data_IF_652241862452
#
_entry.id   IF_652241862452
#
_cell.length_a   1.000
_cell.length_b   1.000
_cell.length_c   1.000
_cell.angle_alpha   90.00
_cell.angle_beta   90.00
_cell.angle_gamma   90.00
#
_symmetry.space_group_name_H-M   'P 1'
#
loop_
_entity.id
_entity.type
_entity.pdbx_description
1 polymer ?
#
# COMPACT_ATOMS: atom_id res chain seq x y z
N UNK A 1 8.87 12.31 -18.84
CA UNK A 1 7.58 12.70 -17.96
C UNK A 1 7.12 11.39 -18.17
N UNK A 2 6.92 11.12 -16.80
CA UNK A 2 5.79 9.43 -16.66
C UNK A 2 4.46 9.74 -17.27
N UNK A 3 4.13 9.74 -17.87
CA UNK A 3 2.20 9.20 -18.08
C UNK A 3 1.93 8.39 -16.97
N UNK A 4 1.51 8.76 -16.07
CA UNK A 4 -0.02 8.27 -15.50
C UNK A 4 -1.06 8.29 -16.59
N UNK A 5 -1.80 6.86 -16.36
CA UNK A 5 -3.29 7.19 -16.95
C UNK A 5 -4.27 7.92 -15.99
N UNK A 6 -4.95 8.81 -16.62
CA UNK A 6 -6.12 9.72 -15.70
C UNK A 6 -6.81 8.85 -15.15
N UNK A 7 -7.10 8.00 -14.41
CA UNK A 7 -7.97 6.88 -13.57
C UNK A 7 -7.67 7.20 -12.16
N UNK A 8 -9.07 7.93 -11.86
CA UNK A 8 -10.03 7.48 -10.33
C UNK A 8 -8.99 6.23 -9.39
N UNK A 9 -8.97 5.44 -9.89
CA UNK A 9 -8.61 3.95 -9.07
C UNK A 9 -7.37 4.07 -9.36
N UNK A 10 -6.06 4.71 -10.44
CA UNK A 10 -4.40 4.39 -10.13
C UNK A 10 -4.26 5.58 -9.14
N UNK A 11 -4.52 6.97 -9.38
CA UNK A 11 -4.47 7.65 -8.33
C UNK A 11 -4.79 7.36 -7.20
N UNK A 12 -5.41 7.08 -6.79
CA UNK A 12 -5.89 6.24 -5.79
C UNK A 12 -5.04 5.43 -5.06
N UNK A 13 -4.75 4.09 -5.45
CA UNK A 13 -4.16 3.09 -5.19
C UNK A 13 -2.45 3.78 -5.19
N UNK A 14 -2.05 4.76 -5.83
CA UNK A 14 -0.43 5.38 -5.80
C UNK A 14 -0.64 5.91 -4.16
N UNK A 15 -1.55 6.83 -3.79
CA UNK A 15 -1.67 7.56 -2.88
C UNK A 15 -1.91 6.53 -1.49
N UNK A 16 -2.63 5.56 -1.68
CA UNK A 16 -2.45 4.35 -0.53
C UNK A 16 -1.61 3.79 -0.44
N UNK A 17 -0.34 3.47 -1.75
CA UNK A 17 0.73 2.56 -2.07
C UNK A 17 1.94 3.87 -1.25
N UNK A 18 1.86 5.13 -1.11
CA UNK A 18 3.00 6.39 -1.32
C UNK A 18 2.62 6.35 0.76
N UNK A 19 1.08 6.47 1.31
CA UNK A 19 0.96 6.32 2.71
C UNK A 19 1.62 5.22 3.65
N UNK A 20 1.38 3.99 3.10
CA UNK A 20 1.85 2.93 3.24
C UNK A 20 3.10 2.68 4.01
N UNK A 21 4.09 3.23 2.46
CA UNK A 21 5.45 2.89 2.31
C UNK A 21 6.36 4.24 3.27
N UNK A 22 5.48 5.37 3.41
CA UNK A 22 6.21 6.27 4.41
C UNK A 22 5.56 5.92 5.98
N UNK A 23 4.29 5.38 5.81
CA UNK A 23 4.23 5.00 7.56
C UNK A 23 5.51 3.41 7.66
N UNK A 24 5.04 2.61 7.01
CA UNK A 24 6.22 1.65 7.43
C UNK A 24 7.44 2.17 7.78
N UNK A 25 8.52 2.53 6.87
CA UNK A 25 9.67 2.77 6.84
C UNK A 25 9.81 4.15 8.13
N UNK A 26 9.19 5.17 8.69
CA UNK A 26 8.59 5.67 9.63
C UNK A 26 8.44 4.74 11.04
N UNK A 27 7.75 3.62 10.51
CA UNK A 27 7.23 2.72 11.66
C UNK A 27 8.67 1.76 12.14
N UNK A 28 9.48 1.33 10.77
CA UNK A 28 10.46 0.27 10.85
C UNK A 28 11.84 1.55 11.39
N UNK A 29 12.12 2.49 11.26
CA UNK A 29 13.16 3.55 12.34
C UNK A 29 12.74 3.75 13.17
N UNK A 30 11.54 3.85 13.71
CA UNK A 30 11.73 4.12 15.35
C UNK A 30 11.38 2.73 16.14
N UNK A 31 10.86 1.30 15.52
CA UNK A 31 11.28 0.59 16.28
C UNK A 31 12.66 -0.39 16.01
N UNK A 32 13.59 0.30 15.33
CA UNK A 32 15.25 0.10 15.77
C UNK A 32 15.49 0.97 17.00
N UNK A 33 15.34 2.48 17.00
CA UNK A 33 15.61 3.71 17.86
C UNK A 33 14.95 3.04 19.11
N UNK A 34 14.11 2.37 19.11
CA UNK A 34 13.07 2.60 20.48
C UNK A 34 13.20 1.30 21.58
N UNK A 35 13.56 0.17 20.44
CA UNK A 35 12.90 -1.28 20.77
C UNK A 35 13.89 -2.44 20.29
N UNK A 36 15.22 -1.45 19.67
CA UNK A 36 15.88 -2.23 18.85
C UNK A 36 15.65 -3.56 18.32
N UNK A 37 14.60 -3.31 17.42
CA UNK A 37 14.10 -4.36 16.92
C UNK A 37 13.84 -4.28 15.17
N UNK A 38 14.76 -5.30 14.46
CA UNK A 38 15.02 -4.92 13.22
C UNK A 38 14.56 -5.97 12.12
N UNK A 39 13.03 -5.84 11.13
CA UNK A 39 12.94 -6.33 10.30
C UNK A 39 13.39 -6.62 8.90
N UNK A 40 13.64 -7.86 8.69
CA UNK A 40 13.84 -7.55 6.79
C UNK A 40 13.36 -6.84 5.93
N UNK A 41 14.04 -6.46 4.72
CA UNK A 41 13.01 -5.43 3.56
C UNK A 41 11.90 -6.36 3.59
N UNK A 42 12.08 -7.43 3.14
CA UNK A 42 10.87 -8.66 2.57
C UNK A 42 9.82 -8.97 3.76
N UNK A 43 10.04 -8.79 4.81
CA UNK A 43 9.22 -8.82 6.16
C UNK A 43 7.91 -7.24 5.67
N UNK A 44 9.27 -5.85 5.68
CA UNK A 44 7.90 -5.14 5.52
C UNK A 44 7.66 -4.60 4.34
N UNK A 45 8.19 -5.35 2.94
CA UNK A 45 7.69 -5.54 1.96
C UNK A 45 6.03 -6.09 2.01
N UNK A 46 6.44 -7.51 2.16
CA UNK A 46 5.05 -8.22 2.27
C UNK A 46 3.97 -7.40 3.51
N UNK A 47 4.23 -6.76 4.28
CA UNK A 47 3.49 -6.01 4.89
C UNK A 47 2.96 -4.82 4.39
N UNK A 48 3.36 -4.20 3.59
CA UNK A 48 2.97 -2.67 3.07
C UNK A 48 1.92 -3.91 1.92
N UNK A 49 2.08 -4.86 0.95
CA UNK A 49 1.60 -5.66 0.38
C UNK A 49 0.34 -6.39 0.75
N UNK A 50 0.28 -6.45 2.14
CA UNK A 50 -0.60 -7.23 2.32
C UNK A 50 -1.92 -6.13 2.75
N UNK A 51 -1.26 -5.01 3.45
CA UNK A 51 -2.32 -3.99 3.95
C UNK A 51 -3.44 -3.25 2.75
N UNK A 52 -2.39 -3.37 1.53
CA UNK A 52 -2.46 -2.66 0.43
C UNK A 52 -4.19 -3.66 -0.56
N UNK A 53 -3.60 -4.40 -0.29
CA UNK A 53 -4.39 -6.03 -1.15
C UNK A 53 -5.88 -5.85 0.46
N UNK A 54 -5.59 -5.74 1.48
CA UNK A 54 -6.53 -5.79 2.09
C UNK A 54 -7.40 -4.31 2.15
N UNK A 55 -6.60 -3.61 2.13
CA UNK A 55 -7.21 -2.18 1.93
C UNK A 55 -8.44 -2.22 0.04
N UNK A 56 -7.64 -2.36 -0.90
CA UNK A 56 -8.20 -2.70 -2.00
C UNK A 56 -9.75 -3.68 -1.60
N UNK A 57 -9.23 -4.59 -1.18
CA UNK A 57 -10.96 -5.48 -1.03
C UNK A 57 -11.73 -4.90 0.27
N UNK A 58 -11.52 -4.21 0.81
CA UNK A 58 -12.59 -3.02 1.66
C UNK A 58 -13.33 -2.26 1.05
N UNK A 59 -13.00 -1.52 -0.40
CA UNK A 59 -13.82 -1.14 -1.44
C UNK A 59 -14.89 -2.45 -2.13
N UNK A 60 -14.95 -3.52 -1.90
CA UNK A 60 -15.55 -4.42 -2.59
C UNK A 60 -17.55 -4.22 -2.60
N UNK A 61 -17.31 -4.08 -0.93
CA UNK A 61 -18.98 -3.40 -0.37
C UNK A 61 -19.31 -2.60 -0.99
N UNK A 62 -19.14 -1.26 -1.19
CA UNK A 62 -19.30 -0.08 -1.65
C UNK A 62 -19.23 0.19 -2.79
N UNK A 63 -17.96 -0.47 -3.87
CA UNK A 63 -17.84 0.19 -4.75
C UNK A 63 -17.11 -1.14 -5.48
N UNK A 64 -17.67 -2.19 -6.01
CA UNK A 64 -16.70 -3.53 -6.20
C UNK A 64 -15.95 -3.30 -7.52
N UNK A 65 -16.82 -2.14 -8.57
CA UNK A 65 -15.77 -2.06 -9.64
C UNK A 65 -14.50 -1.40 -9.14
N UNK A 66 -14.89 -0.27 -8.34
CA UNK A 66 -13.45 0.27 -8.08
C UNK A 66 -12.25 -0.71 -7.56
N UNK A 67 -12.88 -1.45 -6.69
CA UNK A 67 -12.26 -3.02 -5.89
C UNK A 67 -11.73 -3.87 -7.02
N UNK A 68 -12.40 -3.95 -8.23
CA UNK A 68 -11.82 -4.98 -9.19
C UNK A 68 -10.86 -4.17 -9.84
N UNK A 69 -10.70 -2.94 -10.40
CA UNK A 69 -10.15 -2.00 -11.13
C UNK A 69 -8.97 -1.90 -10.23
N UNK A 70 -8.76 -1.65 -8.79
CA UNK A 70 -7.38 -1.53 -8.16
C UNK A 70 -6.60 -2.84 -8.01
N UNK A 71 -7.34 -3.93 -8.27
CA UNK A 71 -7.12 -5.09 -7.87
C UNK A 71 -6.19 -6.02 -8.78
N UNK A 72 -6.64 -5.78 -9.90
CA UNK A 72 -6.22 -5.69 -11.40
C UNK A 72 -4.66 -4.80 -11.42
N UNK A 73 -4.64 -3.99 -10.97
CA UNK A 73 -3.18 -3.05 -11.20
C UNK A 73 -2.34 -3.97 -10.03
N UNK A 74 -2.97 -4.50 -8.71
CA UNK A 74 -1.85 -4.87 -7.67
C UNK A 74 -0.97 -5.75 -7.75
N UNK A 75 -2.07 -7.23 -8.92
CA UNK A 75 -1.42 -8.38 -8.95
C UNK A 75 -0.57 -8.36 -10.14
#
# INVERSE_FOLDING_TARGET
>A
MIHLPKGKPLTLLSHLAWQALVYWIWNERNARLHSNTFRSVDTIYNFIYRQLKNKIQSFRTSNPTLSSQMMQVWI
#
